data_IF_627181189642
#
_entry.id   IF_627181189642
#
_cell.length_a   1.000
_cell.length_b   1.000
_cell.length_c   1.000
_cell.angle_alpha   90.00
_cell.angle_beta   90.00
_cell.angle_gamma   90.00
#
_symmetry.space_group_name_H-M   'P 1'
#
loop_
_entity.id
_entity.type
_entity.pdbx_description
1 polymer ?
#
# COMPACT_ATOMS: atom_id res chain seq x y z
N UNK A 1 21.45 65.44 -22.46
CA UNK A 1 19.79 65.11 -21.71
C UNK A 1 18.80 64.47 -22.86
N UNK A 2 18.89 63.31 -22.87
CA UNK A 2 18.81 62.28 -21.38
C UNK A 2 18.40 60.94 -21.85
N UNK A 3 19.13 60.17 -21.35
CA UNK A 3 19.09 58.83 -21.45
C UNK A 3 18.50 57.80 -20.36
N UNK A 4 17.21 57.81 -19.91
CA UNK A 4 16.65 57.04 -18.99
C UNK A 4 17.01 55.91 -18.47
N UNK A 5 17.92 55.69 -17.43
CA UNK A 5 18.24 54.25 -16.80
C UNK A 5 17.48 53.58 -16.50
N UNK A 6 17.24 52.64 -17.10
CA UNK A 6 15.84 51.62 -16.73
C UNK A 6 16.37 51.05 -15.60
N UNK A 7 16.05 51.57 -14.68
CA UNK A 7 16.17 50.59 -13.08
C UNK A 7 16.02 49.23 -13.28
N UNK A 8 16.94 48.09 -13.30
CA UNK A 8 17.02 46.82 -13.09
C UNK A 8 15.72 46.43 -11.76
N UNK A 9 14.74 46.59 -12.36
CA UNK A 9 13.69 45.95 -11.23
C UNK A 9 14.19 44.10 -10.98
N UNK A 10 15.11 43.88 -9.95
CA UNK A 10 14.92 42.71 -9.66
C UNK A 10 13.57 42.24 -8.88
N UNK A 11 13.23 41.33 -9.88
CA UNK A 11 11.86 40.76 -9.32
C UNK A 11 12.48 39.48 -8.72
N UNK A 12 12.60 39.96 -7.22
CA UNK A 12 12.42 39.14 -5.88
C UNK A 12 11.51 38.01 -6.45
N UNK A 13 11.73 36.90 -7.01
CA UNK A 13 10.74 35.58 -7.30
C UNK A 13 10.12 35.67 -5.86
N UNK A 14 9.10 35.73 -5.40
CA UNK A 14 8.00 35.39 -4.45
C UNK A 14 7.85 34.12 -4.48
N UNK A 15 8.72 33.52 -4.18
CA UNK A 15 9.29 31.70 -4.11
C UNK A 15 8.05 31.54 -3.00
N UNK A 16 6.61 30.99 -3.60
CA UNK A 16 5.27 30.03 -3.26
C UNK A 16 5.93 29.42 -1.79
N UNK A 17 5.86 29.99 -0.70
CA UNK A 17 6.25 29.38 0.89
C UNK A 17 6.37 28.02 0.65
N UNK A 18 7.32 27.50 0.40
CA UNK A 18 7.21 25.88 0.47
C UNK A 18 7.09 25.25 1.97
N UNK A 19 5.81 25.83 2.55
CA UNK A 19 5.57 25.47 4.15
C UNK A 19 5.99 23.96 4.36
N UNK A 20 6.94 23.07 4.82
CA UNK A 20 6.89 21.83 4.77
C UNK A 20 5.57 21.13 5.80
N UNK A 21 4.72 20.21 5.51
CA UNK A 21 3.59 19.44 5.68
C UNK A 21 4.21 19.71 7.09
N UNK A 22 2.44 19.39 8.02
CA UNK A 22 2.71 19.74 9.82
C UNK A 22 2.81 18.64 10.03
N UNK A 23 4.22 18.72 11.19
CA UNK A 23 4.57 17.40 11.88
C UNK A 23 3.63 16.25 12.01
N UNK A 24 2.84 16.83 12.67
CA UNK A 24 1.43 16.06 12.92
C UNK A 24 0.80 14.96 11.81
N UNK A 25 0.80 15.21 10.73
CA UNK A 25 0.49 14.77 9.38
C UNK A 25 1.43 13.51 8.95
N UNK A 26 2.86 13.57 9.20
CA UNK A 26 3.64 12.37 9.17
C UNK A 26 3.82 11.79 10.40
N UNK A 27 3.61 12.00 11.46
CA UNK A 27 3.47 11.20 13.01
C UNK A 27 1.91 10.65 12.90
N UNK A 28 0.98 10.75 12.33
CA UNK A 28 -0.47 10.48 12.19
C UNK A 28 -0.35 9.13 11.38
N UNK A 29 0.22 9.22 10.04
CA UNK A 29 0.74 8.53 8.92
C UNK A 29 1.57 7.07 9.28
N UNK A 30 2.75 7.54 10.01
CA UNK A 30 3.27 6.75 10.62
C UNK A 30 2.62 5.57 11.76
N UNK A 31 1.79 6.15 12.72
CA UNK A 31 1.04 5.70 13.07
C UNK A 31 -0.04 5.06 12.73
N UNK A 32 -0.72 5.16 11.39
CA UNK A 32 -1.39 3.62 11.06
C UNK A 32 -0.81 2.95 10.38
N UNK A 33 0.68 3.35 9.45
CA UNK A 33 0.93 1.72 9.25
C UNK A 33 1.72 1.05 10.45
N UNK A 34 2.00 1.99 11.63
CA UNK A 34 2.38 0.81 12.97
C UNK A 34 1.41 0.45 13.25
N UNK A 35 -0.15 0.91 13.68
CA UNK A 35 -1.27 0.31 14.10
C UNK A 35 -1.74 -0.66 13.37
N UNK A 36 -1.80 -0.57 11.62
CA UNK A 36 -2.12 -1.89 10.96
C UNK A 36 -1.11 -2.98 10.96
N UNK A 37 0.24 -3.22 11.22
CA UNK A 37 1.03 -3.80 11.01
C UNK A 37 1.13 -4.68 12.46
N UNK A 38 0.91 -3.93 13.34
CA UNK A 38 0.50 -4.61 14.80
C UNK A 38 -0.43 -5.13 14.87
N UNK A 39 -1.86 -4.69 14.34
CA UNK A 39 -3.26 -5.38 14.52
C UNK A 39 -2.63 -7.35 13.57
N UNK A 40 -2.08 -7.14 12.05
CA UNK A 40 -1.59 -7.68 11.59
C UNK A 40 -0.41 -9.04 12.23
N UNK A 41 0.38 -8.82 13.12
CA UNK A 41 1.10 -9.19 14.12
C UNK A 41 0.03 -9.70 14.97
N UNK A 42 -0.91 -9.12 16.13
CA UNK A 42 -1.73 -10.01 16.79
C UNK A 42 -2.93 -10.65 16.09
N UNK A 43 -3.19 -10.66 15.03
CA UNK A 43 -4.06 -12.02 14.40
C UNK A 43 -3.28 -13.38 13.62
N UNK A 44 -1.80 -12.75 13.34
CA UNK A 44 -0.62 -14.02 12.95
C UNK A 44 -0.70 -14.37 14.16
N UNK A 45 -0.14 -13.80 15.10
CA UNK A 45 0.31 -14.68 16.31
C UNK A 45 -1.57 -15.69 17.05
N UNK A 46 -2.60 -14.98 16.87
CA UNK A 46 -3.25 -15.78 16.73
C UNK A 46 -3.84 -16.81 16.14
N UNK A 47 -3.38 -16.46 15.12
CA UNK A 47 -3.60 -18.04 13.81
C UNK A 47 -2.32 -18.83 14.19
N UNK A 48 -1.46 -18.71 14.82
CA UNK A 48 -0.06 -19.48 14.94
C UNK A 48 -0.30 -20.11 16.05
N UNK A 49 -0.95 -19.44 17.23
CA UNK A 49 -0.61 -20.27 18.54
C UNK A 49 -1.94 -20.62 19.21
N UNK A 50 -2.89 -20.20 18.21
CA UNK A 50 -4.07 -20.52 19.23
C UNK A 50 -4.99 -21.05 18.17
N UNK A 51 -4.78 -21.47 17.04
CA UNK A 51 -5.56 -21.98 15.96
C UNK A 51 -4.56 -23.50 15.43
N UNK A 52 -5.16 -24.79 16.31
CA UNK A 52 -4.49 -25.89 15.95
C UNK A 52 -5.91 -27.28 15.39
N UNK A 53 -4.93 -27.62 14.68
CA UNK A 53 -6.20 -28.90 13.33
C UNK A 53 -7.41 -29.17 14.64
N UNK A 54 -6.77 -29.31 15.62
CA UNK A 54 -8.41 -29.45 17.13
C UNK A 54 -9.50 -28.63 16.65
N UNK A 55 -9.39 -27.70 17.03
CA UNK A 55 -9.94 -26.37 16.60
C UNK A 55 -10.62 -26.27 15.72
N UNK A 56 -9.75 -26.38 14.17
CA UNK A 56 -10.56 -26.52 12.79
C UNK A 56 -11.16 -27.73 12.71
N UNK A 57 -10.94 -28.79 13.52
CA UNK A 57 -11.63 -30.14 13.35
C UNK A 57 -13.15 -30.23 13.71
N UNK A 58 -13.24 -29.37 14.85
CA UNK A 58 -14.71 -29.15 15.77
C UNK A 58 -15.22 -28.11 15.10
N UNK A 59 -14.71 -27.11 14.33
CA UNK A 59 -15.68 -26.03 13.33
C UNK A 59 -16.17 -26.32 12.19
N UNK A 60 -15.57 -27.65 11.87
CA UNK A 60 -15.88 -28.38 10.31
C UNK A 60 -17.35 -28.86 10.98
N UNK A 61 -17.00 -29.60 12.24
CA UNK A 61 -17.85 -30.74 12.57
C UNK A 61 -19.64 -30.05 13.03
N UNK A 62 -19.02 -28.60 14.16
CA UNK A 62 -20.06 -28.04 14.29
C UNK A 62 -20.91 -27.10 13.41
N UNK A 63 -20.02 -26.96 12.45
CA UNK A 63 -21.00 -26.28 11.19
C UNK A 63 -20.57 -26.88 10.09
N UNK A 64 -22.39 -27.63 9.73
CA UNK A 64 -22.30 -28.97 8.62
C UNK A 64 -22.11 -28.25 7.12
N UNK A 65 -21.06 -27.43 6.30
CA UNK A 65 -20.92 -26.56 5.43
C UNK A 65 -20.30 -27.45 4.47
N UNK A 66 -20.78 -28.13 3.52
CA UNK A 66 -20.42 -28.89 2.29
C UNK A 66 -19.49 -28.11 1.49
N UNK A 67 -18.13 -28.43 1.67
CA UNK A 67 -16.88 -27.20 1.21
C UNK A 67 -17.24 -27.79 -0.69
N UNK A 68 -18.11 -27.17 -1.76
CA UNK A 68 -17.60 -27.53 -2.52
C UNK A 68 -16.11 -26.82 -3.34
N UNK A 69 -15.23 -27.52 -3.78
CA UNK A 69 -14.43 -26.90 -4.61
C UNK A 69 -14.37 -27.62 -6.27
N UNK A 70 -15.24 -26.45 -7.10
CA UNK A 70 -15.50 -26.43 -8.54
C UNK A 70 -16.54 -27.35 -8.49
N UNK A 71 -16.49 -28.42 -8.92
CA UNK A 71 -17.58 -29.46 -8.81
C UNK A 71 -17.77 -30.95 -7.65
N UNK A 72 -16.50 -30.93 -7.12
CA UNK A 72 -16.13 -31.79 -5.91
C UNK A 72 -16.53 -31.82 -4.49
N UNK A 73 -17.38 -32.30 -3.82
CA UNK A 73 -17.66 -32.30 -2.86
C UNK A 73 -16.11 -32.60 -1.75
N UNK A 74 -15.60 -32.01 -1.33
CA UNK A 74 -14.60 -32.10 -0.26
C UNK A 74 -14.97 -33.04 1.10
N UNK A 75 -14.27 -34.24 0.89
CA UNK A 75 -14.64 -35.06 2.78
C UNK A 75 -13.84 -34.14 3.79
N UNK A 76 -14.53 -33.97 4.75
CA UNK A 76 -14.44 -33.57 6.15
C UNK A 76 -12.88 -33.68 6.43
N UNK A 77 -12.16 -34.11 5.85
CA UNK A 77 -10.57 -34.94 6.02
C UNK A 77 -9.84 -33.81 4.77
N UNK A 78 -10.80 -34.01 3.57
CA UNK A 78 -9.64 -33.23 2.85
C UNK A 78 -10.01 -31.80 3.18
N UNK A 79 -11.03 -31.10 3.70
CA UNK A 79 -11.54 -29.73 4.17
C UNK A 79 -10.78 -29.53 4.88
N UNK A 80 -10.30 -30.24 6.43
CA UNK A 80 -9.40 -30.04 7.00
C UNK A 80 -8.15 -30.15 6.79
N UNK A 81 -7.68 -30.83 5.98
CA UNK A 81 -6.36 -30.55 5.55
C UNK A 81 -5.94 -28.99 4.45
N UNK A 82 -6.89 -28.84 4.23
CA UNK A 82 -7.01 -27.50 3.03
C UNK A 82 -6.83 -26.24 3.90
N UNK A 83 -7.32 -26.40 5.04
CA UNK A 83 -7.89 -25.43 6.09
C UNK A 83 -6.30 -25.38 6.85
N UNK A 84 -6.16 -25.96 7.44
CA UNK A 84 -4.60 -26.43 8.56
C UNK A 84 -3.46 -26.14 7.64
N UNK A 85 -3.86 -26.23 5.74
CA UNK A 85 -2.69 -25.79 4.97
C UNK A 85 -2.52 -24.02 4.86
N UNK A 86 -3.98 -23.81 4.67
CA UNK A 86 -4.32 -22.44 4.17
C UNK A 86 -3.98 -21.41 5.98
N UNK A 87 -4.50 -22.20 6.73
CA UNK A 87 -3.71 -21.48 8.46
C UNK A 87 -2.85 -21.08 8.65
N UNK A 88 -1.36 -22.50 7.99
CA UNK A 88 0.20 -23.10 8.62
C UNK A 88 0.58 -21.95 7.71
N UNK A 89 0.06 -21.38 6.56
CA UNK A 89 0.68 -20.73 5.15
C UNK A 89 0.61 -19.16 6.09
N UNK A 90 -0.70 -18.39 6.24
CA UNK A 90 -1.65 -16.98 6.85
C UNK A 90 -0.67 -16.73 7.96
N UNK A 91 -0.67 -17.42 9.19
CA UNK A 91 -0.35 -17.10 10.44
C UNK A 91 1.14 -16.35 10.21
N UNK A 92 2.24 -17.34 9.63
CA UNK A 92 3.56 -17.05 9.65
C UNK A 92 3.30 -15.50 8.47
N UNK A 93 2.81 -16.03 7.62
CA UNK A 93 2.41 -14.67 6.22
C UNK A 93 1.58 -13.29 6.92
N UNK A 94 0.91 -13.29 8.15
CA UNK A 94 0.66 -11.96 8.55
C UNK A 94 1.35 -11.32 9.65
N UNK A 95 2.41 -12.60 10.23
CA UNK A 95 3.43 -11.73 10.88
C UNK A 95 4.52 -11.26 10.72
N UNK A 96 4.49 -11.68 9.39
CA UNK A 96 5.87 -11.09 8.65
C UNK A 96 5.61 -9.92 7.58
N UNK A 97 4.32 -9.96 7.30
CA UNK A 97 3.95 -8.42 6.58
C UNK A 97 3.56 -7.22 7.93
N UNK A 98 3.26 -8.16 9.20
CA UNK A 98 2.85 -6.87 9.97
C UNK A 98 4.40 -6.31 10.50
N UNK A 99 4.90 -7.46 10.67
CA UNK A 99 6.41 -6.92 11.52
C UNK A 99 6.95 -6.34 10.26
N UNK A 100 6.86 -6.25 9.04
CA UNK A 100 7.72 -5.59 7.67
C UNK A 100 6.77 -4.41 7.98
N UNK A 101 5.25 -3.51 8.35
CA UNK A 101 4.51 -2.83 7.90
C UNK A 101 5.47 -2.10 9.25
N UNK A 102 6.02 -2.68 10.49
CA UNK A 102 5.70 -1.65 12.10
C UNK A 102 7.58 -1.30 11.32
N UNK A 103 8.48 -2.31 10.70
CA UNK A 103 10.45 -1.61 10.61
C UNK A 103 9.82 -0.76 9.96
N UNK A 104 8.99 -0.59 8.52
CA UNK A 104 8.80 0.26 7.69
C UNK A 104 8.47 1.64 8.22
N UNK A 105 7.25 1.60 9.13
CA UNK A 105 6.93 2.47 10.14
C UNK A 105 7.96 3.45 10.69
N UNK A 106 8.64 2.65 11.33
CA UNK A 106 9.94 3.06 12.57
C UNK A 106 11.08 3.62 11.39
N UNK A 107 11.39 2.73 10.34
CA UNK A 107 12.37 3.29 9.71
C UNK A 107 12.01 4.72 8.38
N UNK A 108 10.63 5.01 8.28
CA UNK A 108 9.80 6.57 7.72
C UNK A 108 9.81 7.60 9.12
N UNK A 109 9.77 7.05 10.14
CA UNK A 109 9.96 8.03 11.44
C UNK A 109 11.20 8.12 11.67
N UNK A 110 12.59 7.08 11.57
CA UNK A 110 13.54 7.75 11.68
C UNK A 110 14.28 8.30 10.70
N UNK A 111 14.30 8.23 9.22
CA UNK A 111 14.90 8.75 8.02
C UNK A 111 14.03 10.29 8.09
N UNK A 112 12.61 10.50 8.39
CA UNK A 112 12.50 11.63 8.77
C UNK A 112 12.72 12.82 9.81
N UNK A 113 13.35 12.09 10.68
CA UNK A 113 14.24 13.19 12.02
C UNK A 113 15.46 12.92 11.60
N UNK A 114 15.80 12.28 10.65
CA UNK A 114 17.22 12.28 10.45
C UNK A 114 17.61 13.65 9.47
N UNK A 115 16.39 14.08 8.53
CA UNK A 115 16.49 14.79 7.58
C UNK A 115 15.87 16.19 8.11
N UNK A 116 15.07 16.37 8.84
CA UNK A 116 15.28 17.73 9.94
C UNK A 116 16.28 18.25 10.61
N UNK A 117 17.29 17.14 10.97
CA UNK A 117 18.60 17.59 11.47
C UNK A 117 19.86 18.22 10.39
N UNK A 118 19.38 17.72 9.38
CA UNK A 118 20.29 18.41 8.02
C UNK A 118 19.65 19.58 7.63
N UNK A 119 18.62 19.79 7.61
CA UNK A 119 17.83 21.18 7.15
C UNK A 119 18.85 22.40 7.67
N UNK A 120 19.83 22.50 8.08
CA UNK A 120 20.63 23.38 8.30
C UNK A 120 21.23 23.97 7.02
N UNK A 121 21.26 23.68 6.17
CA UNK A 121 22.23 23.80 4.95
C UNK A 121 21.52 23.93 3.46
N UNK A 122 20.04 24.55 3.11
CA UNK A 122 19.40 25.28 2.53
C UNK A 122 18.99 24.72 1.30
N UNK A 123 19.25 23.39 1.11
CA UNK A 123 18.81 22.50 -0.14
C UNK A 123 17.47 22.19 0.28
N UNK A 124 16.64 22.19 -0.89
CA UNK A 124 15.21 22.41 -0.93
C UNK A 124 14.91 20.76 -1.35
N UNK A 125 14.85 19.87 -0.59
CA UNK A 125 14.78 18.26 -0.75
C UNK A 125 13.11 17.74 -0.21
N UNK A 126 12.33 18.05 -1.45
CA UNK A 126 11.17 16.95 -1.39
C UNK A 126 12.01 16.22 -2.14
N UNK A 127 12.02 15.19 -1.56
CA UNK A 127 12.77 13.97 -2.32
C UNK A 127 11.10 12.98 -2.94
N UNK A 128 11.42 12.68 -4.54
CA UNK A 128 10.19 11.86 -5.01
C UNK A 128 9.69 10.79 -3.85
N UNK A 129 10.48 10.48 -3.23
CA UNK A 129 9.66 8.59 -1.99
C UNK A 129 8.98 9.60 -1.15
N UNK A 130 9.23 10.73 -0.38
CA UNK A 130 8.28 11.23 0.42
C UNK A 130 6.99 11.70 -0.40
N UNK A 131 6.94 12.02 -0.89
CA UNK A 131 5.45 12.73 -2.02
C UNK A 131 4.70 11.37 -2.45
N UNK A 132 5.80 10.41 -2.80
CA UNK A 132 5.10 8.76 -3.06
C UNK A 132 4.17 8.48 -1.81
N UNK A 133 5.14 8.63 -0.53
CA UNK A 133 4.53 7.89 0.46
C UNK A 133 3.30 8.48 0.95
N UNK A 134 3.43 9.92 1.04
CA UNK A 134 1.92 10.89 1.17
C UNK A 134 1.07 10.35 0.31
N UNK A 135 1.05 10.50 -0.54
CA UNK A 135 -0.02 9.62 -1.40
C UNK A 135 -0.64 8.27 -0.81
N UNK A 136 0.26 7.37 -0.78
CA UNK A 136 0.06 6.39 0.02
C UNK A 136 -0.87 6.39 1.16
N UNK A 137 -0.31 7.10 1.50
CA UNK A 137 -1.54 6.80 3.17
C UNK A 137 -2.64 7.38 3.02
N UNK A 138 -2.48 8.62 1.87
CA UNK A 138 -4.00 9.11 1.85
C UNK A 138 -5.03 8.10 1.09
N UNK A 139 -4.12 7.47 0.25
CA UNK A 139 -4.98 6.18 -0.14
C UNK A 139 -5.79 5.20 0.76
N UNK A 140 -4.90 4.69 1.84
CA UNK A 140 -5.09 4.24 2.93
C UNK A 140 -6.42 5.01 3.35
N UNK A 141 -5.95 6.23 3.95
CA UNK A 141 -7.52 6.35 5.13
C UNK A 141 -8.61 6.56 4.12
N UNK A 142 -8.51 6.98 2.94
CA UNK A 142 -9.24 7.15 1.85
C UNK A 142 -10.06 5.37 1.47
N UNK A 143 -9.56 4.46 1.80
CA UNK A 143 -9.76 3.31 1.55
C UNK A 143 -11.25 2.87 1.27
N UNK A 144 -11.98 3.46 2.48
CA UNK A 144 -13.94 3.49 2.09
C UNK A 144 -13.97 3.70 0.42
N UNK A 145 -13.37 4.47 0.04
CA UNK A 145 -13.90 4.43 -1.36
C UNK A 145 -13.28 4.06 -2.20
N UNK A 146 -13.85 3.32 -3.49
CA UNK A 146 -13.22 2.58 -4.46
C UNK A 146 -12.17 3.25 -5.39
N UNK A 147 -12.25 4.81 -5.58
CA UNK A 147 -11.16 5.57 -6.55
C UNK A 147 -10.17 6.31 -5.66
N UNK A 148 -10.22 5.39 -3.97
CA UNK A 148 -8.96 6.21 -3.07
C UNK A 148 -7.83 6.40 -3.97
N UNK A 149 -7.41 5.26 -4.72
CA UNK A 149 -5.71 5.53 -4.93
C UNK A 149 -5.59 6.37 -5.94
N UNK A 150 -6.74 7.21 -6.91
CA UNK A 150 -6.63 7.72 -7.72
C UNK A 150 -6.62 9.32 -6.94
N UNK A 151 -7.32 9.42 -5.44
CA UNK A 151 -7.13 10.68 -4.33
C UNK A 151 -5.64 10.45 -4.22
N UNK A 152 -5.21 9.29 -3.77
CA UNK A 152 -3.58 9.70 -3.40
C UNK A 152 -2.84 10.12 -4.15
N UNK A 153 -3.14 9.74 -5.15
CA UNK A 153 -2.37 9.72 -6.53
C UNK A 153 -1.83 11.34 -7.21
N UNK A 154 -3.30 11.68 -6.93
CA UNK A 154 -3.50 13.09 -7.58
C UNK A 154 -3.04 14.43 -6.67
N UNK A 155 -2.93 14.11 -5.23
CA UNK A 155 -2.09 14.49 -4.13
C UNK A 155 -0.88 14.10 -4.31
N UNK A 156 -0.13 13.68 -4.60
CA UNK A 156 1.12 12.88 -4.82
C UNK A 156 1.78 13.76 -6.23
N UNK A 157 0.77 13.64 -7.28
CA UNK A 157 1.40 14.48 -8.08
C UNK A 157 1.31 15.64 -8.44
N UNK A 158 0.36 16.29 -7.38
CA UNK A 158 -0.31 18.20 -7.30
C UNK A 158 1.59 18.60 -6.35
N UNK A 159 1.50 17.92 -5.60
CA UNK A 159 3.14 18.20 -4.88
C UNK A 159 4.32 18.20 -5.50
N UNK A 160 4.42 17.12 -6.48
CA UNK A 160 5.53 16.81 -7.22
C UNK A 160 6.12 17.86 -8.32
N UNK A 161 4.72 18.16 -8.95
CA UNK A 161 5.15 19.02 -10.20
C UNK A 161 5.75 20.54 -9.77
N UNK A 162 5.81 20.65 -8.61
CA UNK A 162 6.74 22.25 -8.25
C UNK A 162 8.33 21.58 -8.82
N UNK A 163 8.60 20.33 -7.93
CA UNK A 163 10.05 19.70 -8.41
C UNK A 163 10.47 19.09 -9.48
N UNK A 164 9.15 18.29 -10.22
CA UNK A 164 9.90 17.65 -11.09
C UNK A 164 8.57 17.40 -12.14
N UNK A 165 8.69 17.38 -13.54
CA UNK A 165 7.44 16.82 -14.51
C UNK A 165 7.06 15.25 -14.48
N UNK A 166 8.19 14.40 -13.42
CA UNK A 166 7.66 12.86 -13.20
C UNK A 166 6.11 12.87 -11.92
N UNK A 167 4.84 13.68 -12.38
CA UNK A 167 3.68 13.42 -11.64
C UNK A 167 3.26 11.99 -11.82
N UNK A 168 2.77 11.57 -12.66
CA UNK A 168 2.17 10.58 -13.17
C UNK A 168 2.81 9.48 -12.32
N UNK A 169 4.64 8.91 -12.58
CA UNK A 169 5.17 8.12 -12.07
C UNK A 169 5.03 8.39 -10.60
N UNK A 170 4.50 9.15 -9.94
CA UNK A 170 4.80 9.12 -8.08
C UNK A 170 3.36 8.94 -8.11
N UNK A 171 2.45 9.53 -8.90
CA UNK A 171 1.02 8.87 -8.76
C UNK A 171 0.48 7.32 -9.06
N UNK A 172 1.48 6.82 -9.48
CA UNK A 172 1.48 5.39 -9.81
C UNK A 172 1.78 4.83 -8.23
N UNK A 173 3.29 5.06 -8.25
CA UNK A 173 3.76 5.17 -7.32
C UNK A 173 2.87 4.74 -5.72
N UNK A 174 2.19 6.09 -5.55
CA UNK A 174 1.45 6.53 -4.62
C UNK A 174 0.14 5.45 -4.72
N UNK A 175 -0.31 4.86 -6.14
CA UNK A 175 -1.53 3.87 -5.73
C UNK A 175 -1.50 2.37 -5.74
N UNK A 176 0.30 2.24 -5.83
CA UNK A 176 0.66 0.72 -5.68
C UNK A 176 1.56 0.39 -4.38
N UNK A 177 1.71 1.56 -3.83
CA UNK A 177 2.25 1.27 -2.28
C UNK A 177 2.26 1.09 -1.21
N UNK A 178 0.16 0.78 -1.65
CA UNK A 178 -0.69 0.62 -0.29
C UNK A 178 -0.85 -0.68 -0.52
N UNK A 179 -1.34 -0.84 -1.52
CA UNK A 179 -1.55 -3.03 -2.14
C UNK A 179 0.06 -3.65 -2.08
N UNK A 180 1.07 -3.43 -1.85
CA UNK A 180 2.07 -4.26 -1.03
C UNK A 180 1.06 -4.84 -0.26
N UNK A 181 1.24 -4.88 1.12
CA UNK A 181 0.76 -5.83 2.21
C UNK A 181 -0.25 -6.59 1.95
N UNK A 182 -1.16 -6.26 1.18
CA UNK A 182 -2.27 -6.95 0.45
C UNK A 182 -1.77 -8.50 -0.49
N UNK A 183 -0.74 -7.53 -1.38
CA UNK A 183 -0.18 -8.62 -2.64
C UNK A 183 0.70 -9.92 -1.57
N UNK A 184 0.86 -8.93 -0.53
CA UNK A 184 2.18 -9.59 0.49
C UNK A 184 1.42 -10.77 1.23
N UNK A 185 0.15 -10.75 1.56
CA UNK A 185 -1.04 -11.53 2.30
C UNK A 185 -1.32 -12.37 1.22
N UNK A 186 -1.67 -12.07 -0.25
CA UNK A 186 -2.32 -13.04 -0.83
C UNK A 186 -1.39 -13.78 -1.59
N UNK A 187 0.14 -13.62 -1.46
CA UNK A 187 0.91 -14.56 -2.16
C UNK A 187 1.34 -15.61 -0.24
N UNK A 188 0.83 -15.22 0.50
CA UNK A 188 1.04 -16.74 1.51
C UNK A 188 -0.43 -17.59 1.34
N UNK A 189 -1.57 -16.49 1.27
CA UNK A 189 -2.74 -16.97 1.07
C UNK A 189 -2.60 -18.30 0.37
N UNK A 190 -1.62 -17.66 -1.00
CA UNK A 190 -2.12 -18.81 -2.91
C UNK A 190 -0.79 -19.93 -2.02
N UNK A 191 -0.23 -19.78 -1.33
CA UNK A 191 1.17 -20.63 -0.71
C UNK A 191 0.37 -22.00 -0.26
N UNK A 192 -0.52 -21.50 0.82
CA UNK A 192 -1.48 -22.25 1.60
C UNK A 192 -2.41 -22.94 0.93
N UNK A 193 -3.00 -22.32 0.25
CA UNK A 193 -4.23 -23.16 -0.82
C UNK A 193 -3.45 -23.93 -1.97
N UNK A 194 -2.68 -23.68 -2.46
CA UNK A 194 -2.04 -24.30 -3.43
C UNK A 194 -0.99 -25.52 -2.60
N UNK A 195 -0.64 -25.88 -1.05
CA UNK A 195 -0.16 -26.64 -0.12
C UNK A 195 -1.13 -27.23 -0.18
N UNK A 196 -2.39 -26.78 0.48
CA UNK A 196 -3.48 -28.22 0.89
C UNK A 196 -4.55 -28.40 -0.57
N UNK A 197 -4.65 -28.04 -1.64
CA UNK A 197 -5.31 -28.80 -2.85
C UNK A 197 -4.22 -29.27 -3.41
N UNK A 198 -2.68 -29.46 -3.23
CA UNK A 198 -1.83 -30.06 -4.23
C UNK A 198 -1.93 -31.78 -3.16
N UNK A 199 -1.88 -31.40 -1.76
CA UNK A 199 -2.14 -32.39 -0.61
C UNK A 199 -2.71 -33.89 -0.47
N UNK A 200 -4.36 -32.86 -0.81
CA UNK A 200 -5.44 -33.76 -1.51
C UNK A 200 -5.43 -34.15 -2.50
N UNK A 201 -4.32 -34.47 -3.74
CA UNK A 201 -4.60 -34.60 -5.25
C UNK A 201 -5.29 -33.89 -6.12
N UNK A 202 -6.06 -32.76 -5.80
CA UNK A 202 -6.47 -32.03 -6.23
C UNK A 202 -6.08 -30.87 -7.31
N UNK A 203 -4.94 -31.59 -7.81
CA UNK A 203 -4.22 -30.61 -8.54
C UNK A 203 -4.20 -29.79 -10.19
N UNK A 204 -5.36 -30.42 -10.59
CA UNK A 204 -6.59 -29.50 -11.60
C UNK A 204 -6.78 -28.30 -10.84
N UNK A 205 -7.55 -28.27 -9.80
CA UNK A 205 -8.24 -26.82 -9.49
C UNK A 205 -7.09 -26.54 -8.47
N UNK A 206 -6.08 -26.63 -8.34
CA UNK A 206 -5.00 -26.23 -7.30
C UNK A 206 -4.30 -25.31 -8.73
N UNK A 207 -4.59 -25.36 -9.96
CA UNK A 207 -3.77 -25.02 -11.21
C UNK A 207 -4.80 -23.35 -11.33
N UNK A 208 -6.10 -23.50 -11.56
CA UNK A 208 -7.03 -23.12 -11.85
C UNK A 208 -7.24 -21.48 -10.81
N UNK A 209 -7.56 -22.30 -9.52
CA UNK A 209 -7.58 -21.59 -8.56
C UNK A 209 -5.86 -20.17 -8.15
N UNK A 210 -4.88 -21.07 -8.66
CA UNK A 210 -3.78 -20.21 -8.32
C UNK A 210 -3.87 -19.18 -9.28
N UNK A 211 -4.20 -20.03 -10.90
CA UNK A 211 -4.12 -18.72 -11.41
C UNK A 211 -5.01 -17.56 -11.74
N UNK A 212 -6.04 -17.64 -11.07
CA UNK A 212 -7.33 -16.91 -10.85
C UNK A 212 -6.59 -16.23 -9.65
N UNK A 213 -6.15 -16.62 -8.14
CA UNK A 213 -5.49 -16.12 -7.58
C UNK A 213 -4.01 -14.78 -7.57
N UNK A 214 -3.54 -15.33 -8.69
CA UNK A 214 -2.21 -14.76 -9.20
C UNK A 214 -3.23 -13.11 -10.24
N UNK A 215 -3.99 -13.94 -11.15
CA UNK A 215 -4.91 -12.39 -12.37
C UNK A 215 -5.09 -11.92 -11.39
N UNK A 216 -6.36 -12.12 -10.05
CA UNK A 216 -6.52 -10.80 -9.28
C UNK A 216 -5.51 -10.36 -8.66
N UNK A 217 -4.11 -10.69 -7.85
CA UNK A 217 -3.68 -9.94 -7.74
C UNK A 217 -2.28 -8.94 -8.75
N UNK A 218 -2.76 -9.73 -9.79
CA UNK A 218 -1.88 -8.26 -10.81
C UNK A 218 -2.90 -7.75 -11.35
N UNK A 219 -4.28 -7.63 -10.89
CA UNK A 219 -5.59 -6.64 -11.21
C UNK A 219 -5.40 -5.76 -10.40
N UNK A 220 -5.49 -5.98 -8.71
CA UNK A 220 -5.48 -4.76 -7.40
C UNK A 220 -4.12 -4.33 -7.88
N UNK A 221 -2.73 -4.82 -8.34
CA UNK A 221 -1.31 -4.17 -8.76
C UNK A 221 -2.37 -2.98 -9.59
N UNK A 222 -2.23 -3.31 -10.76
CA UNK A 222 -2.77 -2.63 -12.22
C UNK A 222 -3.44 -1.58 -11.91
N UNK A 223 -5.04 -2.08 -11.37
CA UNK A 223 -6.22 -1.20 -11.01
C UNK A 223 -5.52 0.48 -10.24
N UNK A 224 -4.60 -0.71 -8.51
CA UNK A 224 -3.93 0.17 -7.92
C UNK A 224 -3.23 1.50 -8.76
N UNK A 225 -2.56 1.24 -9.08
CA UNK A 225 -1.40 1.51 -9.84
C UNK A 225 -1.74 2.61 -10.65
N UNK A 226 -2.65 2.14 -11.76
CA UNK A 226 -3.27 2.99 -12.59
C UNK A 226 -4.17 3.89 -12.29
N UNK A 227 -5.32 4.00 -11.33
CA UNK A 227 -5.34 4.78 -10.55
C UNK A 227 -5.05 5.69 -9.99
N UNK A 228 -3.64 5.47 -9.45
CA UNK A 228 -2.50 6.17 -8.91
C UNK A 228 -2.39 7.13 -10.23
N UNK A 229 -1.98 6.49 -11.02
CA UNK A 229 -1.45 7.05 -12.70
C UNK A 229 -2.17 8.40 -12.90
N UNK A 230 -3.01 7.88 -13.09
CA UNK A 230 -4.84 8.93 -13.23
C UNK A 230 -4.73 9.98 -12.22
N UNK A 231 -4.89 9.63 -11.26
CA UNK A 231 -4.63 10.47 -10.01
C UNK A 231 -3.69 11.84 -10.50
N UNK A 232 -2.21 11.05 -10.47
CA UNK A 232 -1.03 11.53 -10.29
C UNK A 232 -0.90 12.63 -11.90
N UNK A 233 -1.13 12.84 -12.99
CA UNK A 233 -1.78 12.97 -13.89
C UNK A 233 -2.46 14.79 -13.88
N UNK A 234 -3.83 13.95 -13.05
CA UNK A 234 -4.72 15.04 -12.77
C UNK A 234 -3.91 16.27 -11.83
N UNK A 235 -4.03 15.62 -11.02
CA UNK A 235 -3.29 16.88 -9.85
C UNK A 235 -2.12 17.33 -10.49
N UNK A 236 -0.90 16.48 -11.14
CA UNK A 236 -0.37 17.54 -11.79
C UNK A 236 -0.58 18.74 -12.84
N UNK A 237 -1.66 18.61 -13.46
CA UNK A 237 -2.10 19.47 -14.73
C UNK A 237 -3.06 20.70 -13.87
N UNK A 238 -3.53 20.25 -12.49
CA UNK A 238 -3.97 21.45 -11.78
C UNK A 238 -3.02 21.97 -10.95
N UNK A 239 -1.76 22.06 -10.80
CA UNK A 239 -0.78 22.57 -10.05
C UNK A 239 -0.18 23.45 -11.32
N UNK A 240 0.01 23.12 -12.45
CA UNK A 240 0.09 23.71 -13.64
C UNK A 240 -0.65 25.09 -14.25
N UNK A 241 -1.89 24.86 -14.06
CA UNK A 241 -2.98 25.42 -14.28
C UNK A 241 -2.78 26.84 -13.33
N UNK A 242 -2.22 26.60 -11.71
CA UNK A 242 -2.21 27.10 -10.83
C UNK A 242 -1.31 28.42 -11.33
N UNK A 243 -0.06 27.68 -11.50
CA UNK A 243 0.97 28.76 -12.00
C UNK A 243 1.21 29.82 -12.89
N UNK A 244 0.33 28.75 -13.89
CA UNK A 244 -0.24 30.15 -15.13
C UNK A 244 -0.64 31.37 -14.81
N UNK A 245 -1.50 31.13 -14.05
CA UNK A 245 -2.92 32.02 -13.55
C UNK A 245 -2.30 33.27 -11.97
N UNK A 246 -0.84 33.45 -11.73
CA UNK A 246 -0.13 34.44 -10.85
C UNK A 246 0.50 35.06 -12.04
#
# INVERSE_FOLDING_TARGET
MGSTSTEGTSAEGHLVDGRPLPEFVDWLFGAIIALSGLLLVVGGSVLVFLVDRALLAEGIEEESITVTVGTTELTDAESLTVADAVVSWLGPGLLLTGGGLVLFAIGYVILRHRAHRRARTGESVTSFGTVAVLGAVTTVVLSFVPVSPAFGGALAGYLERGESDRTVSVGALAGLLPMLPLLLILLFVFGGLLSGLLAIGQAGNAVVIGATLLFSGLLIATVGAGLGALGGYVGGRLAERRGEAS
#
